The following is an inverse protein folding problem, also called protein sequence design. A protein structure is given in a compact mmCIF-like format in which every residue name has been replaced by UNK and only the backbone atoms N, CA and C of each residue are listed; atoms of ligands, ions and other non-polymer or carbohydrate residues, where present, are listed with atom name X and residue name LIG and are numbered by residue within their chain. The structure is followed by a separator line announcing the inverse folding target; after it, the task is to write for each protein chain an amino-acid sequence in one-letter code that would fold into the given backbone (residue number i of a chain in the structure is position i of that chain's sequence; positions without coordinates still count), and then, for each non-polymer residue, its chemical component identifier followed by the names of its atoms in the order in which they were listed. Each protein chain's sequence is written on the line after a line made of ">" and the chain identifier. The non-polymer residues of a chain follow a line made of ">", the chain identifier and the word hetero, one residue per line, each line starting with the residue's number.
data_IF_542012607690
#
_entry.id   IF_542012607690
#
_cell.length_a   1.000
_cell.length_b   1.000
_cell.length_c   1.000
_cell.angle_alpha   90.00
_cell.angle_beta   90.00
_cell.angle_gamma   90.00
#
_symmetry.space_group_name_H-M   'P 1'
#
loop_
_entity.id
_entity.type
_entity.pdbx_description
1 polymer ?
#
# COMPACT_ATOMS: atom_id res chain seq x y z
N UNK A 1 22.83 43.59 28.83
CA UNK A 1 21.48 43.73 29.59
C UNK A 1 20.31 42.39 28.59
N UNK A 2 20.94 41.07 28.58
CA UNK A 2 19.85 40.02 28.20
C UNK A 2 18.54 40.70 28.65
N UNK A 3 17.69 39.69 27.62
CA UNK A 3 16.40 39.55 27.89
C UNK A 3 15.94 37.98 27.36
N UNK A 4 16.45 36.70 27.60
CA UNK A 4 15.69 35.54 26.87
C UNK A 4 14.35 35.54 27.33
N UNK A 5 13.41 35.41 26.61
CA UNK A 5 11.93 34.60 26.84
C UNK A 5 12.06 33.18 26.67
N UNK A 6 12.51 32.68 27.54
CA UNK A 6 12.46 31.17 27.64
C UNK A 6 10.93 30.86 27.34
N UNK A 7 10.15 30.44 26.62
CA UNK A 7 9.18 29.77 26.86
C UNK A 7 9.49 28.23 27.36
N UNK A 8 9.10 27.73 28.40
CA UNK A 8 9.49 26.79 29.27
C UNK A 8 8.10 25.98 29.12
N UNK A 9 7.97 25.09 28.19
CA UNK A 9 6.91 24.41 27.83
C UNK A 9 6.88 22.66 28.75
N UNK A 10 5.98 23.02 29.45
CA UNK A 10 5.63 21.74 30.90
C UNK A 10 4.86 20.45 30.41
N UNK A 11 5.00 19.94 29.87
CA UNK A 11 4.64 18.32 29.91
C UNK A 11 3.50 18.25 29.68
N UNK A 12 3.17 18.12 28.16
CA UNK A 12 1.75 16.47 28.04
C UNK A 12 2.58 16.49 26.80
N UNK A 13 2.88 14.68 26.47
CA UNK A 13 3.71 14.13 25.50
C UNK A 13 2.77 14.23 24.39
N UNK A 14 2.77 15.04 23.13
CA UNK A 14 2.56 15.07 21.88
C UNK A 14 3.67 14.67 21.14
N UNK A 15 3.97 14.14 20.29
CA UNK A 15 4.73 13.97 18.57
C UNK A 15 4.62 15.51 18.34
N UNK A 16 5.98 16.13 18.20
CA UNK A 16 6.12 17.34 17.80
C UNK A 16 5.15 17.38 16.21
N UNK A 17 4.20 17.71 16.18
CA UNK A 17 3.87 18.22 14.87
C UNK A 17 4.37 19.21 14.62
N UNK A 18 4.95 18.74 13.20
CA UNK A 18 5.66 19.49 12.41
C UNK A 18 4.56 20.35 11.50
N UNK A 19 4.76 21.76 12.22
CA UNK A 19 3.96 22.72 11.09
C UNK A 19 4.87 23.26 10.01
N UNK A 20 4.58 22.27 8.96
CA UNK A 20 4.41 22.57 7.29
C UNK A 20 4.26 21.55 6.04
N UNK A 21 4.34 21.43 5.19
CA UNK A 21 4.12 20.34 4.21
C UNK A 21 5.17 19.73 4.08
N UNK A 22 5.49 18.48 3.97
CA UNK A 22 6.90 17.49 4.42
C UNK A 22 6.43 16.45 3.30
N UNK A 23 7.55 15.95 3.38
CA UNK A 23 7.54 14.29 2.48
C UNK A 23 8.48 13.54 3.61
N UNK A 24 8.27 12.14 3.33
CA UNK A 24 9.29 11.18 4.33
C UNK A 24 9.25 10.13 2.89
N UNK A 25 10.96 9.29 3.59
CA UNK A 25 10.80 8.48 2.65
C UNK A 25 10.45 6.99 3.43
N UNK A 26 10.27 5.94 2.48
CA UNK A 26 9.38 4.97 3.36
C UNK A 26 10.45 4.06 4.12
N UNK A 27 10.97 4.06 4.24
CA UNK A 27 12.69 3.20 5.11
C UNK A 27 12.37 3.94 6.44
N UNK A 28 12.00 5.24 6.43
CA UNK A 28 11.84 6.04 7.49
C UNK A 28 10.63 6.28 8.14
N UNK A 29 9.47 5.40 8.19
CA UNK A 29 8.54 4.38 8.53
C UNK A 29 8.87 4.18 9.75
N UNK A 30 8.34 4.32 10.77
CA UNK A 30 8.57 3.28 11.98
C UNK A 30 7.61 2.11 11.83
N UNK A 31 8.12 1.26 12.40
CA UNK A 31 7.54 -0.49 11.55
C UNK A 31 6.24 -0.79 12.87
N UNK A 32 5.64 -0.90 12.91
CA UNK A 32 4.24 -1.76 13.65
C UNK A 32 3.48 -0.53 13.62
N UNK A 33 3.32 0.36 13.34
CA UNK A 33 2.50 1.88 13.36
C UNK A 33 1.81 1.81 12.04
N UNK A 34 0.08 1.81 12.18
CA UNK A 34 -0.79 2.37 11.74
C UNK A 34 -0.91 3.70 11.58
N UNK A 35 -0.58 4.85 10.66
CA UNK A 35 -0.67 5.66 10.23
C UNK A 35 -1.61 6.57 9.18
N UNK A 36 -2.87 6.92 9.66
CA UNK A 36 -3.59 8.20 8.62
C UNK A 36 -2.59 9.10 8.22
N UNK A 37 -2.30 9.18 6.72
CA UNK A 37 -1.37 10.64 6.50
C UNK A 37 -2.28 11.05 5.87
N UNK A 38 -2.53 12.67 5.66
CA UNK A 38 -3.25 13.66 4.87
C UNK A 38 -2.60 14.18 4.12
N UNK A 39 -1.95 14.42 2.82
CA UNK A 39 -1.02 15.56 2.15
C UNK A 39 -2.08 16.42 1.16
N UNK A 40 -0.99 17.28 0.24
CA UNK A 40 -1.63 17.89 -0.84
C UNK A 40 -0.72 18.59 -1.81
N UNK A 41 -1.44 18.22 -3.09
CA UNK A 41 -0.99 18.37 -3.87
C UNK A 41 -0.78 20.15 -4.57
N UNK A 42 -0.16 20.32 -5.72
CA UNK A 42 0.17 21.91 -6.21
C UNK A 42 -1.01 22.41 -6.18
N UNK A 43 -2.18 21.87 -6.75
CA UNK A 43 -3.62 22.24 -6.71
C UNK A 43 -4.57 22.88 -5.87
N UNK A 44 -3.43 22.08 -5.03
CA UNK A 44 -4.18 22.50 -3.15
C UNK A 44 -5.31 21.19 -3.04
N UNK A 45 -5.62 20.28 -3.85
CA UNK A 45 -6.36 19.01 -3.57
C UNK A 45 -5.79 17.72 -2.50
N UNK A 46 -6.72 17.76 -1.75
CA UNK A 46 -6.75 16.81 -0.62
C UNK A 46 -6.09 15.36 -0.90
N UNK A 47 -5.36 14.67 -0.17
CA UNK A 47 -5.21 12.94 -0.54
C UNK A 47 -4.87 12.36 0.97
N UNK A 48 -6.13 11.65 1.50
CA UNK A 48 -5.72 10.83 2.56
C UNK A 48 -5.91 9.58 2.26
N UNK A 49 -5.06 8.38 2.81
CA UNK A 49 -4.90 7.14 3.24
C UNK A 49 -4.30 6.52 4.45
N UNK A 50 -4.48 5.91 4.57
CA UNK A 50 -3.65 4.47 5.80
C UNK A 50 -2.58 4.46 5.34
N UNK A 51 -1.62 4.54 6.29
CA UNK A 51 -0.46 3.56 5.64
C UNK A 51 0.52 2.99 6.74
N UNK A 52 0.68 1.73 6.58
CA UNK A 52 1.00 0.93 7.81
C UNK A 52 3.01 -0.05 7.23
N UNK A 53 3.67 0.33 8.11
CA UNK A 53 4.63 -0.65 7.57
C UNK A 53 5.22 -1.61 8.63
N UNK A 54 5.60 -2.91 7.85
CA UNK A 54 5.82 -4.01 8.43
C UNK A 54 7.44 -4.21 8.93
N UNK A 55 7.89 -5.08 9.46
CA UNK A 55 8.91 -5.42 9.50
C UNK A 55 9.54 -6.40 8.55
N UNK A 56 10.14 -7.39 7.90
CA UNK A 56 10.45 -8.22 6.79
C UNK A 56 12.39 -8.43 7.40
N UNK A 57 12.60 -9.00 8.14
CA UNK A 57 13.88 -9.70 8.35
C UNK A 57 13.74 -11.80 7.79
N UNK A 58 14.25 -11.32 6.48
CA UNK A 58 14.49 -12.49 5.58
C UNK A 58 16.20 -12.98 5.45
N UNK A 59 16.39 -14.56 5.46
CA UNK A 59 17.60 -14.82 5.65
C UNK A 59 18.05 -14.40 3.95
N UNK A 60 19.11 -14.21 3.40
CA UNK A 60 19.55 -14.08 1.91
C UNK A 60 21.09 -15.34 1.87
N UNK A 61 21.20 -15.98 2.99
CA UNK A 61 21.91 -17.40 3.09
C UNK A 61 20.93 -18.28 2.07
N UNK A 62 21.26 -18.82 0.70
CA UNK A 62 20.33 -19.34 0.26
C UNK A 62 20.97 -20.62 1.35
N UNK A 63 19.43 -21.76 1.73
CA UNK A 63 19.67 -22.49 2.53
C UNK A 63 20.24 -23.91 1.81
N UNK A 64 20.93 -24.24 0.80
CA UNK A 64 21.43 -25.40 0.40
C UNK A 64 22.79 -24.85 0.38
N UNK A 65 23.35 -23.90 0.59
CA UNK A 65 25.01 -23.12 0.40
C UNK A 65 25.52 -23.22 1.93
N UNK A 66 26.56 -23.81 1.97
CA UNK A 66 27.32 -23.54 3.17
C UNK A 66 27.99 -22.51 3.53
N UNK A 67 28.68 -21.85 2.33
CA UNK A 67 29.66 -21.22 2.20
C UNK A 67 29.67 -20.22 1.76
N UNK A 68 30.53 -18.79 2.17
CA UNK A 68 30.22 -17.33 2.15
C UNK A 68 31.32 -17.13 0.70
N UNK A 69 30.36 -17.18 -0.42
CA UNK A 69 30.96 -16.36 -1.99
C UNK A 69 31.84 -14.75 -1.49
N UNK A 70 32.76 -15.14 -1.51
CA UNK A 70 33.72 -14.21 -1.76
C UNK A 70 33.37 -13.70 -2.98
N UNK A 71 33.33 -12.65 -3.43
CA UNK A 71 33.40 -11.71 -4.75
C UNK A 71 34.22 -11.13 -5.07
N UNK A 72 35.74 -11.41 -6.02
CA UNK A 72 36.79 -10.95 -6.32
C UNK A 72 36.94 -10.51 -7.82
N UNK A 73 35.67 -10.95 -8.66
CA UNK A 73 35.56 -11.38 -10.26
C UNK A 73 34.02 -10.89 -10.90
N UNK A 74 33.92 -10.46 -11.80
CA UNK A 74 32.92 -10.48 -12.63
C UNK A 74 31.88 -11.92 -12.36
N UNK A 75 32.90 -12.83 -12.62
CA UNK A 75 31.97 -14.01 -12.91
C UNK A 75 31.20 -14.64 -11.62
N UNK A 76 31.95 -14.40 -10.14
CA UNK A 76 32.24 -15.01 -9.28
C UNK A 76 30.78 -14.20 -9.29
N UNK A 77 30.66 -12.74 -9.02
CA UNK A 77 29.62 -11.67 -9.01
C UNK A 77 27.86 -12.24 -9.73
N UNK A 78 28.58 -12.63 -11.03
CA UNK A 78 27.09 -13.22 -11.84
C UNK A 78 26.82 -14.74 -11.25
N UNK A 79 27.54 -15.02 -10.68
CA UNK A 79 27.53 -16.59 -10.05
C UNK A 79 26.71 -16.41 -8.46
N UNK A 80 27.01 -15.39 -8.27
CA UNK A 80 26.09 -14.69 -6.73
C UNK A 80 24.89 -14.21 -6.87
N UNK A 81 24.41 -13.56 -8.28
CA UNK A 81 23.42 -12.87 -8.56
C UNK A 81 22.39 -14.03 -8.94
N UNK A 82 23.07 -15.25 -9.83
CA UNK A 82 22.13 -16.11 -10.32
C UNK A 82 21.29 -17.01 -8.98
N UNK A 83 22.50 -17.34 -7.73
CA UNK A 83 22.20 -17.73 -6.68
C UNK A 83 21.28 -16.89 -5.68
N UNK A 84 21.06 -15.67 -6.05
CA UNK A 84 20.57 -14.72 -5.19
C UNK A 84 19.00 -14.48 -5.92
N UNK A 85 19.22 -14.48 -7.11
CA UNK A 85 17.66 -14.36 -8.05
C UNK A 85 17.10 -15.81 -7.61
N UNK A 86 17.30 -16.74 -7.91
CA UNK A 86 16.88 -18.37 -7.85
C UNK A 86 18.05 -19.08 -7.19
N UNK A 87 16.59 -19.82 -6.18
CA UNK A 87 17.48 -20.38 -5.09
C UNK A 87 17.28 -22.28 -6.17
N UNK A 88 16.59 -22.28 -7.46
CA UNK A 88 16.78 -23.41 -7.88
C UNK A 88 18.33 -23.99 -8.32
N UNK A 89 19.10 -24.74 -7.90
CA UNK A 89 20.46 -24.66 -8.70
C UNK A 89 20.33 -25.41 -9.85
N UNK A 90 20.34 -24.77 -11.18
CA UNK A 90 20.20 -25.59 -12.37
C UNK A 90 21.22 -24.49 -13.34
N UNK A 91 22.04 -25.32 -14.09
CA UNK A 91 22.58 -24.74 -15.13
C UNK A 91 21.39 -23.95 -16.27
N UNK A 92 20.50 -24.41 -16.48
CA UNK A 92 19.30 -24.40 -17.30
C UNK A 92 19.33 -22.92 -17.48
N UNK A 93 19.26 -22.25 -15.93
CA UNK A 93 18.66 -20.64 -15.96
C UNK A 93 19.54 -20.01 -16.78
N UNK A 94 18.41 -18.90 -17.21
CA UNK A 94 18.95 -17.47 -18.40
C UNK A 94 18.63 -16.44 -17.21
N UNK A 95 19.63 -16.02 -18.01
CA UNK A 95 19.63 -14.38 -17.30
C UNK A 95 20.25 -13.52 -18.30
N UNK A 96 20.14 -12.16 -18.42
CA UNK A 96 20.27 -10.83 -19.49
C UNK A 96 21.55 -9.88 -18.59
N UNK A 97 22.20 -9.24 -18.81
CA UNK A 97 22.95 -8.25 -18.08
C UNK A 97 22.52 -7.42 -16.98
N UNK A 98 21.48 -7.28 -17.83
CA UNK A 98 20.57 -5.64 -16.24
C UNK A 98 19.78 -6.85 -15.67
N UNK A 99 19.28 -8.49 -15.34
CA UNK A 99 18.76 -8.80 -14.22
C UNK A 99 19.98 -9.05 -12.80
N UNK A 100 21.13 -8.85 -13.24
CA UNK A 100 21.99 -8.39 -12.07
C UNK A 100 21.78 -7.21 -11.11
N UNK A 101 21.20 -5.76 -11.84
CA UNK A 101 20.91 -5.05 -11.02
C UNK A 101 19.17 -4.81 -10.90
N UNK A 102 18.54 -5.24 -11.23
CA UNK A 102 17.13 -5.10 -11.38
C UNK A 102 15.74 -5.92 -11.00
N UNK A 103 16.39 -7.29 -10.45
CA UNK A 103 15.87 -8.76 -10.56
C UNK A 103 15.70 -8.49 -9.00
N UNK A 104 14.54 -9.23 -8.49
CA UNK A 104 13.94 -9.09 -6.89
C UNK A 104 14.95 -10.53 -6.30
N UNK A 105 15.33 -10.42 -5.46
CA UNK A 105 16.13 -11.75 -4.86
C UNK A 105 14.72 -12.59 -4.53
N UNK A 106 15.36 -13.69 -4.35
CA UNK A 106 14.55 -15.58 -4.04
C UNK A 106 14.18 -14.67 -2.63
N UNK A 107 14.80 -14.54 -1.57
CA UNK A 107 14.21 -14.35 -0.28
C UNK A 107 13.12 -13.08 -0.21
N UNK A 108 13.02 -12.12 -1.09
CA UNK A 108 11.90 -11.05 -1.39
C UNK A 108 10.96 -11.61 -1.86
N UNK A 109 11.00 -11.58 -3.00
CA UNK A 109 10.11 -13.03 -3.69
C UNK A 109 9.22 -13.72 -3.22
N UNK A 110 9.97 -14.81 -2.61
CA UNK A 110 9.10 -15.63 -1.71
C UNK A 110 8.54 -15.03 -0.48
N UNK A 111 8.78 -14.24 0.27
CA UNK A 111 8.15 -13.43 1.16
C UNK A 111 6.68 -12.28 0.79
N UNK A 112 7.25 -12.28 -0.53
CA UNK A 112 5.98 -11.49 -1.45
C UNK A 112 5.16 -12.41 -1.89
N UNK A 113 5.27 -13.13 -2.58
CA UNK A 113 4.41 -14.36 -3.07
C UNK A 113 3.50 -14.70 -2.01
N UNK A 114 4.08 -15.20 -0.22
CA UNK A 114 3.68 -15.58 0.49
C UNK A 114 2.18 -14.61 1.19
N UNK A 115 3.18 -13.15 1.19
CA UNK A 115 2.17 -12.11 1.70
C UNK A 115 1.10 -11.54 0.58
N UNK A 116 0.85 -12.11 -0.79
CA UNK A 116 0.05 -11.81 -1.51
C UNK A 116 -1.02 -12.60 -1.50
N UNK A 117 -0.80 -14.01 -0.61
CA UNK A 117 -1.69 -14.61 -0.56
C UNK A 117 -2.24 -14.57 0.67
N UNK A 118 -1.62 -13.79 2.07
CA UNK A 118 -1.99 -13.57 3.12
C UNK A 118 -3.32 -12.18 3.12
N UNK A 119 -2.80 -11.68 2.53
CA UNK A 119 -3.56 -10.24 2.31
C UNK A 119 -4.66 -10.11 1.47
N UNK A 120 -4.86 -10.90 0.32
CA UNK A 120 -5.99 -11.01 -0.54
C UNK A 120 -6.81 -11.86 0.17
N UNK A 121 -6.80 -12.37 1.13
CA UNK A 121 -7.13 -13.51 1.63
C UNK A 121 -8.86 -13.27 2.56
N UNK A 122 -10.37 -13.04 1.95
CA UNK A 122 -11.35 -12.40 2.23
C UNK A 122 -12.06 -13.40 2.98
N UNK A 123 -11.69 -14.66 2.91
CA UNK A 123 -12.37 -15.60 4.25
C UNK A 123 -11.77 -14.98 5.88
N UNK A 124 -12.10 -14.09 6.84
CA UNK A 124 -11.67 -13.60 7.84
C UNK A 124 -13.00 -13.83 8.56
N UNK A 125 -12.68 -14.40 9.62
CA UNK A 125 -13.84 -15.10 10.91
C UNK A 125 -13.88 -13.90 11.78
N UNK A 126 -14.45 -12.71 11.99
CA UNK A 126 -15.26 -11.82 12.80
C UNK A 126 -16.24 -12.30 13.62
N UNK A 127 -15.70 -11.73 15.34
CA UNK A 127 -16.39 -11.87 16.37
C UNK A 127 -17.46 -11.11 16.72
N UNK A 128 -17.85 -9.93 15.99
CA UNK A 128 -19.14 -9.33 16.50
C UNK A 128 -19.51 -8.66 15.06
N UNK A 129 -21.24 -8.34 15.29
CA UNK A 129 -21.93 -7.47 14.19
C UNK A 129 -21.06 -6.32 13.59
N UNK A 130 -20.64 -5.47 14.05
CA UNK A 130 -19.71 -4.19 14.22
C UNK A 130 -18.75 -4.71 12.60
N UNK A 131 -17.91 -5.67 13.31
CA UNK A 131 -16.87 -6.03 12.00
C UNK A 131 -17.41 -6.23 10.84
N UNK A 132 -18.73 -7.66 10.62
CA UNK A 132 -19.13 -7.99 9.75
C UNK A 132 -20.04 -6.98 9.10
N UNK A 133 -20.92 -5.88 9.48
CA UNK A 133 -20.89 -4.69 8.76
C UNK A 133 -20.09 -4.37 8.25
N UNK A 134 -19.16 -3.91 8.43
CA UNK A 134 -17.70 -2.91 8.36
C UNK A 134 -17.17 -3.98 6.67
N UNK A 135 -17.18 -5.03 7.14
CA UNK A 135 -16.58 -6.09 5.81
C UNK A 135 -17.96 -6.28 4.26
N UNK A 136 -18.72 -6.58 5.17
CA UNK A 136 -19.88 -6.08 3.84
C UNK A 136 -20.58 -4.92 3.17
N UNK A 137 -20.17 -3.67 3.82
CA UNK A 137 -20.03 -2.49 3.06
C UNK A 137 -18.71 -2.08 2.00
N UNK A 138 -17.88 -2.84 2.72
CA UNK A 138 -16.66 -2.38 2.50
C UNK A 138 -16.27 -3.73 0.62
N UNK A 139 -16.93 -4.47 0.88
CA UNK A 139 -16.64 -5.34 -0.13
C UNK A 139 -17.36 -5.20 -1.25
N UNK A 140 -16.70 -5.60 -2.44
CA UNK A 140 -17.66 -5.14 -4.06
C UNK A 140 -17.42 -6.49 -4.70
N UNK A 141 -16.90 -7.22 -4.24
CA UNK A 141 -16.51 -8.99 -4.85
C UNK A 141 -16.26 -9.82 -3.84
N UNK A 142 -16.21 -11.16 -4.09
CA UNK A 142 -16.69 -12.62 -3.17
C UNK A 142 -15.42 -13.16 -4.42
N UNK A 143 -14.55 -13.91 -4.25
CA UNK A 143 -13.48 -14.80 -4.54
C UNK A 143 -13.78 -15.96 -3.98
N UNK A 144 -14.10 -16.74 -4.07
CA UNK A 144 -13.57 -18.05 -3.85
C UNK A 144 -12.49 -18.23 -4.61
N UNK A 145 -11.96 -20.13 -4.37
CA UNK A 145 -10.08 -20.31 -4.91
C UNK A 145 -11.00 -20.36 -6.51
N UNK A 146 -9.87 -20.23 -7.37
CA UNK A 146 -8.52 -19.88 -7.47
C UNK A 146 -7.60 -18.54 -7.03
N UNK A 147 -6.71 -18.65 -6.74
CA UNK A 147 -5.77 -17.52 -6.57
C UNK A 147 -4.83 -17.25 -7.81
N UNK A 148 -5.08 -16.16 -8.00
CA UNK A 148 -4.81 -15.58 -9.44
C UNK A 148 -3.75 -14.13 -9.43
N UNK A 149 -2.19 -14.11 -10.02
CA UNK A 149 -1.95 -12.95 -9.70
C UNK A 149 -1.20 -12.75 -11.20
N UNK A 150 -1.24 -11.79 -11.33
CA UNK A 150 -0.36 -10.74 -12.65
C UNK A 150 0.72 -10.08 -12.36
N UNK A 151 1.74 -10.43 -12.70
CA UNK A 151 3.16 -9.71 -12.53
C UNK A 151 2.96 -8.84 -14.24
N UNK A 152 3.03 -7.78 -13.62
CA UNK A 152 3.10 -6.44 -15.02
C UNK A 152 4.57 -6.19 -15.15
N UNK A 153 5.56 -6.67 -16.08
CA UNK A 153 6.75 -5.92 -16.39
C UNK A 153 7.40 -7.07 -15.68
N UNK A 154 7.16 -8.50 -15.48
CA UNK A 154 7.75 -9.73 -15.18
C UNK A 154 9.40 -9.81 -15.23
N UNK A 155 10.33 -9.27 -16.33
CA UNK A 155 11.64 -8.98 -16.86
C UNK A 155 11.81 -10.80 -17.05
N UNK A 156 13.05 -10.78 -16.58
CA UNK A 156 13.39 -12.54 -16.30
C UNK A 156 12.74 -13.83 -15.90
N UNK A 157 11.86 -13.33 -15.27
CA UNK A 157 10.87 -14.11 -13.82
C UNK A 157 11.16 -14.04 -12.13
N UNK A 158 11.87 -13.25 -12.30
CA UNK A 158 12.50 -13.33 -10.86
C UNK A 158 11.54 -13.34 -9.82
N UNK A 159 10.42 -12.71 -9.51
CA UNK A 159 9.32 -12.94 -9.10
C UNK A 159 8.02 -13.38 -9.74
N UNK A 160 8.00 -13.73 -10.70
CA UNK A 160 7.04 -14.72 -11.29
C UNK A 160 7.18 -15.98 -10.84
N UNK A 161 8.64 -16.45 -10.80
CA UNK A 161 8.47 -17.79 -10.36
C UNK A 161 7.94 -18.04 -9.13
N UNK A 162 8.48 -17.45 -8.11
CA UNK A 162 8.15 -17.40 -7.16
C UNK A 162 6.31 -17.61 -6.48
N UNK A 163 5.88 -16.33 -7.23
CA UNK A 163 4.31 -16.06 -7.59
C UNK A 163 3.69 -17.80 -8.04
N UNK A 164 4.50 -18.31 -8.98
CA UNK A 164 4.02 -19.20 -9.44
C UNK A 164 3.80 -20.65 -8.52
N UNK A 165 4.85 -20.53 -7.56
CA UNK A 165 4.74 -21.28 -7.09
C UNK A 165 4.07 -21.19 -5.73
N UNK A 166 3.13 -19.78 -5.54
CA UNK A 166 2.82 -19.74 -4.35
C UNK A 166 0.36 -19.71 -4.55
N UNK A 167 0.53 -19.72 -5.71
CA UNK A 167 -0.82 -19.07 -6.45
C UNK A 167 -1.46 -20.56 -7.61
N UNK A 168 -2.89 -20.78 -7.89
CA UNK A 168 -3.06 -21.04 -8.59
C UNK A 168 -2.81 -20.98 -9.86
N UNK A 169 -2.82 -19.56 -10.29
CA UNK A 169 -1.95 -18.91 -11.92
C UNK A 169 -1.28 -17.85 -11.62
N UNK A 170 -0.67 -17.97 -12.39
CA UNK A 170 0.58 -17.07 -12.37
C UNK A 170 0.29 -16.29 -13.44
N UNK A 171 0.03 -15.03 -14.05
CA UNK A 171 0.62 -14.66 -15.19
C UNK A 171 1.65 -13.33 -15.55
N UNK A 172 2.54 -13.80 -16.51
CA UNK A 172 3.91 -12.16 -16.34
C UNK A 172 3.62 -12.14 -17.91
N UNK A 173 3.50 -10.61 -17.90
CA UNK A 173 3.69 -9.80 -19.26
C UNK A 173 5.38 -9.16 -19.06
N UNK A 174 5.45 -9.28 -20.10
CA UNK A 174 7.00 -8.41 -20.82
C UNK A 174 7.09 -7.99 -22.09
N UNK A 175 7.33 -7.05 -22.43
CA UNK A 175 7.27 -6.34 -23.45
C UNK A 175 8.74 -6.64 -24.73
N UNK A 176 9.72 -7.29 -23.61
CA UNK A 176 11.16 -7.59 -24.29
C UNK A 176 11.06 -8.79 -24.65
N UNK A 177 11.26 -9.31 -26.27
CA UNK A 177 10.68 -10.77 -26.58
C UNK A 177 11.98 -11.49 -25.96
N UNK A 178 13.78 -11.15 -25.69
CA UNK A 178 14.51 -11.72 -25.17
C UNK A 178 14.28 -12.08 -23.70
N UNK A 179 13.57 -11.18 -22.95
CA UNK A 179 13.39 -11.18 -21.13
C UNK A 179 11.83 -12.36 -21.54
N UNK A 180 11.19 -12.39 -22.34
CA UNK A 180 9.94 -13.41 -22.45
C UNK A 180 10.66 -14.44 -22.63
N UNK A 181 11.38 -14.99 -23.62
CA UNK A 181 12.04 -16.30 -24.07
C UNK A 181 12.59 -16.61 -22.62
N UNK A 182 13.59 -15.56 -22.07
CA UNK A 182 14.16 -15.68 -20.51
C UNK A 182 13.13 -16.26 -19.65
N UNK A 183 12.10 -15.57 -19.26
CA UNK A 183 11.08 -15.93 -18.45
C UNK A 183 10.50 -16.93 -18.66
N UNK A 184 9.76 -17.55 -19.97
CA UNK A 184 9.69 -18.66 -19.78
C UNK A 184 10.46 -19.89 -19.77
N UNK A 185 11.58 -19.81 -20.34
CA UNK A 185 12.71 -20.93 -19.96
C UNK A 185 13.21 -20.96 -18.21
N UNK A 186 12.65 -20.17 -17.18
CA UNK A 186 12.85 -20.02 -15.96
C UNK A 186 11.93 -20.64 -15.75
N UNK A 187 10.83 -20.55 -16.12
CA UNK A 187 9.59 -20.67 -15.60
C UNK A 187 9.25 -22.63 -15.37
N UNK A 188 9.75 -22.43 -16.64
CA UNK A 188 9.88 -23.96 -17.36
C UNK A 188 11.24 -25.28 -16.24
N UNK A 189 12.19 -24.25 -16.29
CA UNK A 189 13.10 -24.97 -15.59
C UNK A 189 12.70 -25.43 -13.93
N UNK A 190 11.70 -24.33 -13.31
CA UNK A 190 11.13 -24.55 -11.77
C UNK A 190 9.87 -25.58 -12.17
N UNK A 191 9.74 -26.15 -13.37
CA UNK A 191 8.53 -27.03 -13.20
C UNK A 191 7.22 -26.13 -13.08
N UNK A 192 7.17 -25.32 -13.29
CA UNK A 192 5.61 -24.21 -13.37
C UNK A 192 4.69 -24.65 -14.50
N UNK A 193 3.60 -25.33 -13.77
CA UNK A 193 2.81 -25.68 -15.19
C UNK A 193 1.46 -24.30 -15.30
N UNK A 194 1.02 -24.08 -14.29
CA UNK A 194 0.61 -22.38 -13.89
C UNK A 194 0.52 -21.25 -13.96
N UNK A 195 2.22 -21.53 -14.94
CA UNK A 195 2.38 -19.47 -15.11
C UNK A 195 2.51 -19.72 -16.32
N UNK A 196 2.24 -18.62 -16.88
CA UNK A 196 2.14 -18.11 -18.17
C UNK A 196 3.11 -17.06 -18.67
N UNK A 197 3.45 -16.75 -19.66
CA UNK A 197 4.36 -15.43 -20.02
C UNK A 197 4.04 -15.32 -20.99
N UNK A 198 3.67 -13.72 -21.31
CA UNK A 198 2.88 -13.16 -23.08
C UNK A 198 3.51 -12.13 -23.12
N UNK A 199 4.20 -12.09 -24.28
CA UNK A 199 4.86 -10.74 -25.05
C UNK A 199 3.66 -9.34 -24.81
N UNK A 200 3.88 -8.66 -24.34
CA UNK A 200 3.00 -7.52 -24.95
C UNK A 200 3.47 -6.39 -23.66
N UNK A 201 3.01 -5.12 -24.41
CA UNK A 201 3.14 -4.14 -23.52
C UNK A 201 2.18 -3.86 -22.21
N UNK A 202 2.86 -3.74 -21.22
CA UNK A 202 1.88 -3.40 -19.56
C UNK A 202 0.86 -2.58 -20.01
N UNK A 203 0.47 -1.45 -20.49
CA UNK A 203 -0.19 -0.54 -20.14
C UNK A 203 -1.61 -0.83 -21.15
N UNK A 204 -0.77 -1.57 -22.58
CA UNK A 204 -2.04 -2.20 -23.15
C UNK A 204 -2.91 -3.39 -23.27
N UNK A 205 -2.28 -4.36 -22.27
CA UNK A 205 -2.38 -5.68 -21.71
C UNK A 205 -3.46 -5.21 -20.50
N UNK A 206 -2.57 -4.15 -19.57
CA UNK A 206 -4.00 -4.28 -18.46
C UNK A 206 -5.49 -2.97 -18.73
N UNK A 207 -5.11 -2.41 -19.85
CA UNK A 207 -6.30 -1.62 -20.50
C UNK A 207 -7.61 -2.16 -21.09
N UNK A 208 -6.72 -3.70 -22.42
CA UNK A 208 -7.81 -4.24 -22.87
C UNK A 208 -8.37 -5.43 -22.09
N UNK A 209 -7.23 -5.55 -20.86
CA UNK A 209 -8.11 -7.07 -19.82
C UNK A 209 -9.81 -5.91 -19.16
N UNK A 210 -8.63 -4.58 -18.61
CA UNK A 210 -10.15 -3.63 -18.16
C UNK A 210 -11.21 -3.33 -19.23
N UNK A 211 -11.60 -3.31 -20.39
CA UNK A 211 -12.26 -2.98 -21.12
C UNK A 211 -13.32 -4.42 -21.51
N UNK A 212 -12.41 -5.50 -21.62
CA UNK A 212 -13.32 -7.14 -21.84
C UNK A 212 -12.12 -7.93 -21.11
N UNK A 213 -12.38 -8.15 -19.96
CA UNK A 213 -11.97 -9.29 -19.15
C UNK A 213 -12.07 -11.03 -19.97
N UNK A 214 -13.61 -11.48 -20.46
CA UNK A 214 -13.39 -12.36 -20.55
C UNK A 214 -13.26 -12.22 -22.59
N UNK A 215 -13.17 -11.59 -23.40
CA UNK A 215 -12.89 -12.19 -24.67
C UNK A 215 -10.98 -11.70 -24.35
N UNK A 216 -10.47 -11.16 -23.28
CA UNK A 216 -8.43 -11.20 -23.32
C UNK A 216 -8.75 -12.67 -22.95
N UNK A 217 -9.05 -12.60 -21.22
CA UNK A 217 -8.85 -14.37 -20.87
C UNK A 217 -9.01 -15.26 -21.97
N UNK A 218 -10.08 -15.46 -23.25
CA UNK A 218 -9.94 -16.31 -24.34
C UNK A 218 -8.98 -16.31 -25.59
N UNK A 219 -8.90 -15.21 -25.47
CA UNK A 219 -7.11 -14.93 -26.52
C UNK A 219 -6.34 -15.27 -25.94
N UNK A 220 -5.99 -15.20 -24.86
CA UNK A 220 -4.58 -15.76 -23.60
C UNK A 220 -4.81 -17.43 -23.15
N UNK A 221 -6.03 -17.91 -23.34
CA UNK A 221 -5.78 -19.10 -22.96
C UNK A 221 -6.62 -19.96 -21.86
N UNK A 222 -6.94 -18.76 -21.10
CA UNK A 222 -7.04 -19.20 -19.79
C UNK A 222 -8.26 -19.18 -19.10
N UNK A 223 -9.64 -19.61 -19.53
CA UNK A 223 -10.52 -20.05 -19.22
C UNK A 223 -10.72 -20.84 -18.23
N UNK A 224 -9.62 -21.41 -17.94
CA UNK A 224 -10.23 -22.76 -16.55
C UNK A 224 -9.74 -22.26 -15.44
N UNK A 225 -8.96 -20.89 -15.79
CA UNK A 225 -8.63 -20.49 -14.21
C UNK A 225 -8.82 -19.05 -13.95
N UNK A 226 -10.66 -18.82 -14.67
CA UNK A 226 -10.99 -17.74 -13.83
C UNK A 226 -12.61 -18.00 -13.80
N UNK A 227 -12.86 -19.19 -14.19
CA UNK A 227 -14.33 -19.85 -13.81
C UNK A 227 -15.38 -18.37 -14.07
N UNK A 228 -16.17 -18.12 -12.80
CA UNK A 228 -16.94 -17.43 -12.56
C UNK A 228 -16.59 -15.56 -12.16
N UNK A 229 -15.31 -15.84 -11.66
CA UNK A 229 -14.61 -14.21 -11.54
C UNK A 229 -13.22 -14.30 -12.55
N UNK A 230 -13.80 -13.42 -13.19
CA UNK A 230 -13.15 -12.71 -14.55
C UNK A 230 -12.27 -11.74 -13.51
N UNK A 231 -11.54 -11.51 -12.51
CA UNK A 231 -10.32 -10.79 -11.53
C UNK A 231 -9.55 -11.50 -11.45
N UNK A 232 -8.22 -10.64 -11.33
CA UNK A 232 -7.18 -10.87 -10.89
C UNK A 232 -7.36 -10.65 -9.12
N UNK A 233 -6.53 -11.59 -8.39
CA UNK A 233 -6.52 -11.55 -6.79
C UNK A 233 -5.93 -10.76 -6.51
N UNK A 234 -4.30 -10.22 -7.50
CA UNK A 234 -3.22 -9.71 -6.83
C UNK A 234 -2.49 -8.94 -8.51
N UNK A 235 -2.06 -8.18 -8.58
CA UNK A 235 -1.48 -7.47 -9.45
C UNK A 235 -0.23 -6.60 -8.68
N UNK A 236 1.04 -7.68 -9.03
CA UNK A 236 2.12 -7.08 -9.09
C UNK A 236 2.95 -6.41 -10.30
N UNK A 237 3.63 -5.47 -9.49
CA UNK A 237 4.64 -4.83 -10.68
C UNK A 237 5.68 -4.55 -10.11
N UNK A 238 6.94 -4.51 -11.04
CA UNK A 238 8.12 -4.28 -10.73
C UNK A 238 8.88 -3.04 -11.61
N UNK A 239 8.56 -1.78 -11.47
CA UNK A 239 8.82 -0.82 -12.98
C UNK A 239 10.00 -0.62 -12.58
N UNK A 240 10.58 0.45 -13.96
CA UNK A 240 12.10 0.75 -13.53
C UNK A 240 12.43 1.79 -12.72
N UNK A 241 13.56 1.59 -11.64
CA UNK A 241 13.59 2.71 -10.94
C UNK A 241 14.61 3.85 -11.70
N UNK A 242 15.20 3.56 -12.55
CA UNK A 242 16.23 4.13 -13.16
C UNK A 242 17.64 3.77 -13.11
N UNK A 243 17.80 2.31 -12.40
CA UNK A 243 19.17 1.80 -12.24
C UNK A 243 19.89 1.92 -10.68
N UNK A 244 20.54 1.60 -10.34
CA UNK A 244 21.48 1.04 -9.32
C UNK A 244 21.95 2.56 -9.02
N UNK A 245 21.65 4.14 -9.33
CA UNK A 245 22.03 5.10 -8.87
C UNK A 245 20.38 6.03 -8.69
N UNK A 246 19.33 5.34 -8.29
CA UNK A 246 18.12 5.92 -7.83
C UNK A 246 18.42 6.52 -6.95
N UNK A 247 17.99 7.83 -6.45
CA UNK A 247 17.58 8.79 -5.68
C UNK A 247 17.35 8.05 -3.85
N UNK A 248 18.05 8.23 -3.17
CA UNK A 248 18.42 7.89 -2.17
C UNK A 248 18.79 6.45 -1.80
N UNK A 249 19.47 5.89 -2.65
CA UNK A 249 20.40 4.96 -2.73
C UNK A 249 21.69 5.17 -2.29
N UNK A 250 22.18 6.10 -1.90
CA UNK A 250 23.70 6.18 -1.01
C UNK A 250 23.69 8.10 -0.73
N UNK A 251 22.76 8.37 -0.45
CA UNK A 251 21.82 9.79 -0.34
C UNK A 251 20.72 9.80 0.90
N UNK A 252 20.56 11.18 1.44
CA UNK A 252 19.34 11.31 1.78
C UNK A 252 18.09 12.03 0.81
N UNK A 253 17.97 11.46 -0.21
CA UNK A 253 17.01 12.33 -1.25
C UNK A 253 15.37 11.27 -1.00
N UNK A 254 14.54 11.57 -1.24
CA UNK A 254 13.65 10.78 -1.73
C UNK A 254 13.44 10.67 -3.07
N UNK A 255 12.80 9.00 -3.31
CA UNK A 255 12.47 8.87 -4.52
C UNK A 255 11.45 8.62 -5.22
N UNK A 256 10.82 9.47 -5.65
CA UNK A 256 9.69 9.34 -6.79
C UNK A 256 9.35 8.99 -7.57
N UNK A 257 8.29 7.80 -8.20
CA UNK A 257 8.70 7.01 -9.07
C UNK A 257 7.66 7.20 -10.50
N UNK A 258 6.82 8.20 -10.17
CA UNK A 258 6.09 8.86 -11.41
C UNK A 258 7.17 9.73 -12.75
N UNK A 259 8.55 10.45 -11.77
CA UNK A 259 9.69 10.70 -12.97
C UNK A 259 10.00 9.40 -13.62
N UNK A 260 10.30 8.15 -13.37
CA UNK A 260 11.19 7.06 -14.14
C UNK A 260 9.96 6.10 -14.89
N UNK A 261 8.65 5.95 -14.21
CA UNK A 261 7.87 5.62 -14.93
C UNK A 261 6.64 6.10 -14.71
N UNK A 262 5.12 5.91 -15.68
CA UNK A 262 4.06 6.02 -15.48
C UNK A 262 2.86 5.55 -14.61
N UNK A 263 3.61 5.82 -13.23
CA UNK A 263 2.60 4.84 -12.33
C UNK A 263 1.57 5.36 -12.20
N UNK A 264 0.93 6.94 -12.07
CA UNK A 264 -0.49 7.02 -12.83
C UNK A 264 -1.30 6.67 -13.43
N UNK A 265 -1.10 6.55 -14.52
CA UNK A 265 -1.79 5.66 -15.93
C UNK A 265 -1.85 4.19 -15.56
N UNK A 266 -0.67 3.99 -15.00
CA UNK A 266 -0.96 2.27 -14.65
C UNK A 266 -1.48 2.00 -13.22
N UNK A 267 -1.47 2.82 -12.30
CA UNK A 267 -2.56 2.90 -11.31
C UNK A 267 -4.32 2.71 -12.05
N UNK A 268 -3.64 3.73 -12.38
CA UNK A 268 -5.73 3.96 -13.07
C UNK A 268 -6.49 2.94 -14.19
N UNK A 269 -5.41 2.15 -14.56
CA UNK A 269 -5.89 0.69 -14.97
C UNK A 269 -5.69 -0.56 -14.07
N UNK A 270 -5.09 -0.42 -13.48
CA UNK A 270 -4.58 -1.74 -12.53
C UNK A 270 -5.84 -1.73 -11.44
N UNK A 271 -6.05 -0.44 -11.05
CA UNK A 271 -7.09 -0.02 -9.61
C UNK A 271 -8.21 -0.89 -10.58
N UNK A 272 -8.98 -0.58 -11.61
CA UNK A 272 -10.51 -1.22 -12.38
C UNK A 272 -10.51 -2.48 -12.06
N UNK A 273 -9.41 -3.33 -12.19
CA UNK A 273 -9.63 -4.83 -12.44
C UNK A 273 -8.98 -5.77 -11.54
N UNK A 274 -8.35 -4.96 -9.95
CA UNK A 274 -8.03 -5.79 -9.22
C UNK A 274 -7.85 -4.76 -7.54
N UNK A 275 -7.80 -5.17 -6.44
CA UNK A 275 -8.33 -4.85 -5.40
C UNK A 275 -7.19 -4.74 -4.65
N UNK A 276 -6.24 -5.49 -4.92
CA UNK A 276 -4.69 -5.10 -4.68
C UNK A 276 -3.73 -4.76 -5.45
N UNK A 277 -3.15 -4.29 -5.51
CA UNK A 277 -1.78 -3.64 -6.72
C UNK A 277 -0.89 -3.82 -5.38
N UNK A 278 0.30 -4.41 -6.30
CA UNK A 278 1.60 -4.51 -5.05
C UNK A 278 3.21 -3.83 -6.43
N UNK A 279 3.41 -2.91 -5.49
CA UNK A 279 4.50 -2.38 -6.24
C UNK A 279 6.04 -3.03 -5.53
N UNK A 280 6.97 -3.59 -6.88
CA UNK A 280 8.49 -3.41 -5.86
C UNK A 280 9.08 -2.39 -6.30
N UNK A 281 9.41 -1.36 -4.79
CA UNK A 281 10.02 -0.43 -4.88
C UNK A 281 11.24 -0.13 -4.48
N UNK A 282 12.00 1.08 -4.33
CA UNK A 282 13.44 1.46 -3.92
C UNK A 282 13.27 1.76 -2.80
N UNK A 283 14.25 1.75 -1.52
CA UNK A 283 13.71 1.68 0.20
C UNK A 283 13.28 3.40 0.59
N UNK A 284 14.03 4.10 -0.31
CA UNK A 284 13.62 5.83 -0.55
C UNK A 284 12.35 6.47 -0.54
N UNK A 285 11.54 5.08 -1.39
CA UNK A 285 10.50 6.02 -2.34
C UNK A 285 9.60 7.18 -1.25
N UNK A 286 9.05 8.09 -1.77
CA UNK A 286 8.18 8.67 -1.30
C UNK A 286 6.93 8.63 -0.98
N UNK A 287 6.69 8.89 0.63
CA UNK A 287 5.27 8.48 1.16
C UNK A 287 4.33 9.20 0.58
N UNK A 288 4.84 10.47 0.23
CA UNK A 288 3.29 11.00 0.03
C UNK A 288 2.94 10.62 -1.07
N UNK A 289 3.87 10.21 -2.35
CA UNK A 289 3.15 9.71 -3.60
C UNK A 289 2.28 8.42 -3.39
N UNK A 290 2.74 7.65 -2.57
CA UNK A 290 2.31 6.35 -1.99
C UNK A 290 0.73 6.68 -1.72
N UNK A 291 0.45 7.70 -0.74
CA UNK A 291 -0.51 8.09 -0.25
C UNK A 291 -1.45 8.50 -1.11
N UNK A 292 -1.30 9.83 -2.29
CA UNK A 292 -1.69 10.53 -3.25
C UNK A 292 -2.31 9.40 -3.89
N UNK A 293 -1.43 7.98 -4.78
CA UNK A 293 -1.82 7.12 -5.43
C UNK A 293 -3.26 6.09 -4.87
N UNK A 294 -2.83 6.19 -3.47
CA UNK A 294 -3.93 5.44 -2.66
C UNK A 294 -5.36 6.15 -2.89
N UNK A 295 -5.07 7.33 -2.12
CA UNK A 295 -6.63 8.10 -2.12
C UNK A 295 -7.36 8.39 -3.50
N UNK A 296 -6.15 8.54 -4.95
CA UNK A 296 -6.87 8.99 -6.31
C UNK A 296 -7.63 7.56 -6.47
N UNK A 297 -6.82 6.31 -6.45
CA UNK A 297 -7.32 5.12 -6.72
C UNK A 297 -7.90 4.32 -6.17
N UNK A 298 -8.33 4.63 -5.27
CA UNK A 298 -9.44 4.31 -3.98
C UNK A 298 -8.74 2.81 -3.15
N UNK A 299 -7.70 3.39 -2.85
CA UNK A 299 -7.14 1.99 -1.71
C UNK A 299 -7.28 2.99 -0.59
N UNK A 300 -7.98 2.72 0.76
CA UNK A 300 -7.91 3.01 1.60
C UNK A 300 -6.85 2.96 2.84
N UNK A 301 -5.98 1.57 2.17
CA UNK A 301 -4.39 1.26 2.97
C UNK A 301 -3.48 1.14 1.94
N UNK A 302 -2.34 1.63 2.32
CA UNK A 302 -0.92 1.45 1.88
C UNK A 302 -0.34 0.26 3.04
N UNK A 303 0.15 -1.01 2.95
CA UNK A 303 1.18 -1.88 3.10
C UNK A 303 2.07 -1.58 3.12
N UNK A 304 3.08 -1.30 4.00
CA UNK A 304 4.89 -1.47 3.28
C UNK A 304 5.21 -2.63 3.96
N UNK A 305 6.35 -3.12 3.00
CA UNK A 305 7.11 -4.66 3.59
C UNK A 305 8.52 -4.13 3.23
N UNK A 306 8.91 -3.27 3.94
CA UNK A 306 10.35 -3.35 3.70
C UNK A 306 11.19 -5.07 4.39
N UNK A 307 11.97 -4.90 3.27
CA UNK A 307 13.27 -6.14 3.11
C UNK A 307 14.63 -5.44 3.65
N UNK A 308 14.97 -5.85 4.90
CA UNK A 308 16.37 -5.90 6.11
C UNK A 308 17.18 -7.10 5.25
N UNK A 309 18.48 -5.94 4.89
CA UNK A 309 19.53 -7.09 4.67
C UNK A 309 20.81 -5.95 6.04
N UNK A 310 21.01 -7.19 6.88
CA UNK A 310 21.80 -6.64 8.26
C UNK A 310 20.60 -5.81 8.95
N UNK A 311 21.24 -4.70 9.71
CA UNK A 311 20.79 -3.17 9.75
C UNK A 311 19.60 -2.36 8.92
N UNK A 312 20.38 -2.62 7.75
CA UNK A 312 19.53 -1.27 6.10
C UNK A 312 18.36 -2.47 5.80
N UNK A 313 17.39 -1.47 5.40
CA UNK A 313 16.64 -1.89 4.50
C UNK A 313 17.17 -1.59 2.84
N UNK A 314 17.02 -2.56 2.36
CA UNK A 314 17.33 -2.74 1.00
C UNK A 314 16.42 -2.63 0.07
N UNK A 315 14.86 -2.90 -0.05
CA UNK A 315 13.83 -2.35 -1.04
C UNK A 315 13.01 -2.94 -0.02
N UNK A 316 11.59 -2.29 -0.73
CA UNK A 316 10.26 -2.93 -0.10
C UNK A 316 9.44 -3.49 -1.08
N UNK A 317 8.09 -3.29 -0.98
CA UNK A 317 7.04 -4.15 -1.66
C UNK A 317 6.09 -3.22 -0.99
N UNK A 318 5.03 -2.02 -1.97
CA UNK A 318 3.81 -1.68 -1.49
C UNK A 318 2.54 -2.03 -1.67
N UNK A 319 1.60 -2.78 -0.99
CA UNK A 319 0.57 -3.00 -1.32
C UNK A 319 -0.34 -2.47 -1.31
N UNK A 320 -0.68 -1.89 -1.93
CA UNK A 320 -2.06 -1.48 -1.81
C UNK A 320 -3.81 -1.65 -1.99
N UNK A 321 -4.28 -1.63 -1.19
CA UNK A 321 -5.22 -2.72 -0.52
C UNK A 321 -6.91 -1.82 -0.42
N UNK A 322 -7.97 -2.63 -1.42
CA UNK A 322 -9.18 -1.86 -0.90
C UNK A 322 -9.92 -2.37 0.26
N UNK A 323 -9.59 -3.96 0.21
CA UNK A 323 -10.21 -4.77 1.16
C UNK A 323 -9.52 -4.67 2.64
N UNK A 324 -11.03 -4.11 3.44
CA UNK A 324 -10.97 -3.86 4.98
C UNK A 324 -10.41 -4.95 5.94
N UNK A 325 -10.51 -6.26 5.78
CA UNK A 325 -9.89 -7.42 6.02
C UNK A 325 -8.37 -7.81 6.35
N UNK A 326 -7.80 -6.88 5.47
CA UNK A 326 -6.43 -6.88 5.66
C UNK A 326 -5.63 -6.03 7.14
N UNK A 327 -6.44 -5.34 7.65
CA UNK A 327 -6.75 -4.48 8.84
C UNK A 327 -6.06 -5.46 9.74
N UNK A 328 -7.01 -6.96 10.04
CA UNK A 328 -6.92 -8.11 11.13
C UNK A 328 -5.39 -8.18 11.15
N UNK A 329 -4.83 -8.35 9.77
CA UNK A 329 -3.74 -8.77 10.13
C UNK A 329 -2.54 -7.82 9.93
N UNK A 330 -2.27 -6.48 10.79
CA UNK A 330 -2.07 -5.77 10.89
C UNK A 330 -1.24 -5.81 12.44
N UNK A 331 -0.07 -6.18 13.00
CA UNK A 331 0.36 -6.19 14.23
C UNK A 331 1.32 -5.34 14.66
N UNK A 332 0.13 -4.85 15.81
CA UNK A 332 1.02 -3.32 16.56
C UNK A 332 1.91 -3.82 17.62
N UNK A 333 3.54 -3.09 17.38
CA UNK A 333 4.63 -3.18 18.67
C UNK A 333 4.42 -2.26 19.01
N UNK A 334 4.77 -2.09 20.35
CA UNK A 334 4.63 -0.87 21.40
C UNK A 334 5.98 -0.15 21.03
N UNK A 335 5.78 1.17 20.24
CA UNK A 335 6.91 1.62 19.50
C UNK A 335 7.44 2.46 21.00
N UNK A 336 8.36 3.08 21.41
CA UNK A 336 9.36 3.78 22.03
C UNK A 336 9.79 4.88 20.77
N UNK A 337 9.24 6.35 21.50
CA UNK A 337 9.02 7.69 20.18
C UNK A 337 11.02 7.83 20.31
N UNK A 338 11.08 7.13 19.18
CA UNK A 338 12.11 7.63 18.05
C UNK A 338 11.52 8.91 16.86
N UNK A 339 12.59 9.88 16.44
CA UNK A 339 12.35 10.63 15.70
C UNK A 339 12.48 10.11 14.15
N UNK A 340 11.50 10.65 12.70
CA UNK A 340 11.62 10.05 11.86
C UNK A 340 12.13 11.12 11.23
N UNK A 341 13.01 11.35 10.00
CA UNK A 341 13.42 12.19 9.42
C UNK A 341 12.70 12.54 8.26
N UNK A 342 12.44 13.81 7.77
CA UNK A 342 11.19 14.27 7.05
C UNK A 342 12.42 15.72 6.04
N UNK A 343 11.55 16.13 4.77
CA UNK A 343 12.42 17.11 3.84
C UNK A 343 11.03 17.97 3.91
N UNK A 344 11.29 19.11 3.96
CA UNK A 344 10.21 20.35 3.89
C UNK A 344 10.06 20.33 2.23
N UNK A 345 8.72 20.43 2.00
CA UNK A 345 8.36 20.52 0.53
C UNK A 345 7.13 21.56 0.58
N UNK A 346 7.01 21.70 -1.19
CA UNK A 346 6.11 23.20 -1.12
C UNK A 346 4.45 21.89 -0.82
N UNK A 347 4.41 20.91 -1.64
CA UNK A 347 3.38 20.10 -1.62
C UNK A 347 4.08 18.50 -0.83
N UNK A 348 2.87 17.59 -0.59
CA UNK A 348 3.08 16.72 0.32
C UNK A 348 2.48 16.25 1.52
N UNK A 349 2.90 15.52 2.70
CA UNK A 349 2.00 15.64 3.57
C UNK A 349 2.25 16.67 4.43
N UNK A 350 0.76 17.20 4.84
CA UNK A 350 0.58 17.73 5.92
C UNK A 350 0.30 17.42 7.32
N UNK A 351 -0.42 16.07 7.18
CA UNK A 351 -0.60 15.38 8.33
C UNK A 351 -0.27 14.24 8.90
N UNK A 352 0.53 13.72 9.60
CA UNK A 352 1.19 12.09 9.71
C UNK A 352 0.15 11.84 11.17
N UNK A 353 -0.93 10.90 11.49
CA UNK A 353 -1.71 10.64 12.70
C UNK A 353 -1.22 9.49 12.89
N UNK A 354 0.13 8.94 13.87
CA UNK A 354 0.20 7.59 14.32
C UNK A 354 -0.87 7.51 15.06
N UNK A 355 -1.99 5.96 14.83
CA UNK A 355 -2.81 5.17 15.52
C UNK A 355 -2.56 4.73 17.22
N UNK A 356 -3.52 5.26 17.65
CA UNK A 356 -3.41 4.58 18.84
C UNK A 356 -4.86 3.85 19.22
N UNK A 357 -4.79 3.10 20.36
CA UNK A 357 -6.19 2.21 20.97
C UNK A 357 -7.31 3.55 20.95
N UNK A 358 -8.21 3.64 20.50
CA UNK A 358 -9.42 4.70 20.98
C UNK A 358 -10.27 4.40 22.21
N UNK A 359 -9.79 5.06 23.34
CA UNK A 359 -10.06 5.18 24.81
C UNK A 359 -10.98 6.06 25.03
N UNK A 360 -12.27 6.36 25.31
CA UNK A 360 -12.85 7.59 25.99
C UNK A 360 -13.66 7.06 27.02
N UNK A 361 -13.79 7.55 28.23
CA UNK A 361 -14.25 7.63 29.60
C UNK A 361 -15.24 6.83 29.93
N UNK A 362 -14.83 5.15 29.83
CA UNK A 362 -16.06 4.14 29.85
C UNK A 362 -16.03 3.34 28.62
N UNK A 363 -16.09 3.37 27.39
CA UNK A 363 -16.46 3.02 26.32
C UNK A 363 -14.86 2.09 25.66
N UNK A 364 -15.04 1.43 25.88
CA UNK A 364 -13.73 0.71 24.87
C UNK A 364 -14.38 -0.07 23.41
N UNK A 365 -13.93 0.59 22.32
CA UNK A 365 -14.44 0.32 21.08
C UNK A 365 -13.30 -1.21 20.89
N UNK A 366 -14.40 -2.57 20.92
CA UNK A 366 -13.42 -4.15 20.60
C UNK A 366 -13.61 -3.88 19.15
N UNK A 367 -12.95 -3.82 18.34
CA UNK A 367 -12.51 -4.57 16.78
C UNK A 367 -11.73 -5.84 16.77
N UNK A 368 -11.88 -6.71 15.53
CA UNK A 368 -11.18 -7.89 15.60
C UNK A 368 -10.80 -7.07 14.27
N UNK A 369 -10.94 -6.36 13.42
CA UNK A 369 -10.74 -5.53 12.51
C UNK A 369 -9.57 -4.10 13.12
N UNK A 370 -9.03 -3.72 13.95
CA UNK A 370 -8.85 -2.79 14.49
C UNK A 370 -9.60 -1.28 14.39
N UNK A 371 -10.94 -1.56 14.13
CA UNK A 371 -11.71 -0.31 13.46
C UNK A 371 -11.31 0.96 14.93
N UNK A 372 -10.97 0.50 15.98
CA UNK A 372 -11.13 1.33 16.84
C UNK A 372 -9.74 2.09 16.76
N UNK A 373 -8.61 1.89 15.90
CA UNK A 373 -7.56 2.61 15.77
C UNK A 373 -7.97 3.74 14.26
N UNK A 374 -8.29 3.32 13.27
CA UNK A 374 -9.19 3.93 12.39
C UNK A 374 -10.44 5.02 12.89
N UNK A 375 -10.71 4.64 13.66
CA UNK A 375 -11.52 5.81 14.14
C UNK A 375 -10.89 6.79 15.02
N UNK A 376 -9.39 6.37 15.93
CA UNK A 376 -8.86 7.64 16.53
C UNK A 376 -8.45 8.02 15.37
N UNK A 377 -8.07 8.01 14.56
CA UNK A 377 -7.22 8.78 13.38
C UNK A 377 -8.03 9.48 12.86
N UNK A 378 -9.15 8.68 12.65
CA UNK A 378 -10.57 10.00 11.90
C UNK A 378 -10.90 10.76 12.84
N UNK A 379 -10.83 10.57 13.91
CA UNK A 379 -11.20 11.84 15.29
C UNK A 379 -10.23 13.04 15.20
N UNK A 380 -8.97 12.22 15.02
CA UNK A 380 -7.66 13.10 14.97
C UNK A 380 -7.94 14.17 14.26
N UNK A 381 -7.82 13.28 12.34
CA UNK A 381 -8.07 14.00 11.40
C UNK A 381 -8.98 15.37 11.86
N UNK A 382 -10.11 15.25 12.02
CA UNK A 382 -11.52 16.05 11.81
C UNK A 382 -11.38 17.34 13.16
N UNK A 383 -10.33 16.58 13.87
CA UNK A 383 -9.97 17.47 15.07
C UNK A 383 -11.40 17.82 16.39
N UNK A 384 -11.97 16.39 15.93
CA UNK A 384 -12.84 15.59 17.25
C UNK A 384 -12.03 15.59 18.19
N UNK A 385 -12.95 15.57 19.66
CA UNK A 385 -12.82 14.90 20.73
C UNK A 385 -14.30 14.45 21.59
N UNK A 386 -15.49 14.61 20.75
CA UNK A 386 -16.44 13.99 21.29
C UNK A 386 -16.84 12.49 21.29
N UNK A 387 -16.95 11.80 22.49
CA UNK A 387 -17.46 10.52 22.34
C UNK A 387 -18.74 10.47 21.31
N UNK A 388 -19.72 11.34 21.23
CA UNK A 388 -20.96 11.71 20.78
C UNK A 388 -20.34 10.97 19.11
N UNK A 389 -19.09 11.61 18.82
CA UNK A 389 -18.93 12.02 16.91
C UNK A 389 -17.83 10.93 16.82
N UNK A 390 -17.95 10.23 18.14
CA UNK A 390 -16.96 9.09 17.78
C UNK A 390 -17.59 7.33 17.28
N UNK A 391 -18.88 7.45 18.44
CA UNK A 391 -20.35 6.99 17.78
C UNK A 391 -20.74 7.15 16.18
N UNK A 392 -20.64 8.31 16.15
CA UNK A 392 -21.51 8.63 14.73
C UNK A 392 -20.56 7.92 14.08
N UNK A 393 -19.03 8.00 13.72
CA UNK A 393 -17.76 7.73 12.56
C UNK A 393 -18.15 6.02 12.93
N UNK A 394 -17.85 5.17 13.82
CA UNK A 394 -18.31 4.25 13.83
C UNK A 394 -19.61 3.56 13.20
N UNK A 395 -20.90 4.26 13.52
CA UNK A 395 -22.33 4.01 12.55
C UNK A 395 -21.83 4.05 11.58
N UNK A 396 -21.27 5.40 11.02
CA UNK A 396 -21.12 5.36 9.61
C UNK A 396 -19.87 4.42 8.86
N UNK A 397 -19.03 3.92 9.77
CA UNK A 397 -18.48 2.72 8.98
C UNK A 397 -18.60 1.80 8.61
N UNK A 398 -20.11 1.34 9.51
CA UNK A 398 -21.01 -0.07 9.02
C UNK A 398 -21.51 -0.20 7.63
N UNK A 399 -21.83 1.22 7.54
CA UNK A 399 -22.96 2.05 6.87
C UNK A 399 -22.80 2.46 5.18
N UNK A 400 -20.94 2.98 5.42
CA UNK A 400 -20.60 3.36 4.12
C UNK A 400 -19.15 2.62 4.05
N UNK A 401 -18.30 2.64 3.45
CA UNK A 401 -17.27 2.58 2.67
C UNK A 401 -16.07 2.74 3.27
N UNK A 402 -15.37 2.62 3.54
CA UNK A 402 -13.92 3.30 4.29
C UNK A 402 -13.29 4.05 3.43
N UNK A 403 -12.74 3.94 2.28
CA UNK A 403 -12.67 4.88 1.15
C UNK A 403 -13.10 5.86 0.78
N UNK A 404 -14.53 5.92 0.57
CA UNK A 404 -15.41 6.99 1.08
C UNK A 404 -15.93 7.78 2.18
N UNK A 405 -15.53 7.39 3.16
CA UNK A 405 -15.54 8.30 4.56
C UNK A 405 -14.51 8.83 4.39
N UNK A 406 -12.96 8.54 3.70
CA UNK A 406 -11.84 8.89 3.81
C UNK A 406 -11.90 10.42 2.96
N UNK A 407 -12.57 9.88 1.75
CA UNK A 407 -13.06 11.04 0.55
C UNK A 407 -13.85 12.27 1.48
N UNK A 408 -14.76 12.04 2.18
CA UNK A 408 -15.29 13.01 2.76
C UNK A 408 -14.66 13.28 3.96
N UNK A 409 -13.71 13.28 4.64
CA UNK A 409 -12.37 13.67 5.25
C UNK A 409 -11.36 14.73 4.49
N UNK A 410 -11.15 14.14 3.27
CA UNK A 410 -10.34 15.33 2.54
C UNK A 410 -11.16 16.31 2.10
N UNK A 411 -11.99 15.74 1.66
CA UNK A 411 -13.12 17.24 0.80
C UNK A 411 -13.34 18.28 2.33
N UNK A 412 -13.52 17.52 2.87
CA UNK A 412 -13.86 18.39 4.49
C UNK A 412 -12.22 19.26 5.09
N UNK A 413 -10.90 18.58 4.49
CA UNK A 413 -10.01 19.15 5.09
C UNK A 413 -9.62 20.20 3.99
N UNK A 414 -9.69 19.92 2.46
CA UNK A 414 -9.75 20.62 1.30
C UNK A 414 -10.31 21.95 1.48
N UNK A 415 -11.59 21.78 1.90
CA UNK A 415 -12.72 23.24 2.09
C UNK A 415 -11.76 24.42 3.18
N UNK A 416 -11.63 23.57 4.46
CA UNK A 416 -10.79 23.91 5.51
C UNK A 416 -9.59 24.98 5.21
N UNK A 417 -8.93 24.19 3.84
CA UNK A 417 -7.43 25.02 3.42
C UNK A 417 -7.61 26.02 2.88
N UNK A 418 -8.99 25.93 2.23
CA UNK A 418 -9.61 27.07 1.03
C UNK A 418 -10.13 27.75 1.78
N UNK A 419 -9.81 28.29 3.23
CA UNK A 419 -10.33 29.42 3.98
C UNK A 419 -11.44 28.92 4.67
N UNK A 420 -12.27 27.35 4.98
CA UNK A 420 -12.73 27.07 5.63
C UNK A 420 -14.61 27.54 4.92
N UNK A 421 -15.33 26.84 6.06
CA UNK A 421 -17.08 26.97 5.70
C UNK A 421 -17.36 27.67 6.87
N UNK A 422 -18.63 28.88 6.54
CA UNK A 422 -19.22 29.69 7.56
C UNK A 422 -20.41 28.83 8.05
N UNK A 423 -20.87 28.91 9.34
CA UNK A 423 -22.46 28.96 9.25
C UNK A 423 -23.44 29.44 9.04
N UNK A 424 -24.36 28.96 8.84
CA UNK A 424 -25.76 29.32 8.31
C UNK A 424 -26.09 30.70 9.03
N UNK A 425 -25.90 30.57 10.48
CA UNK A 425 -26.86 31.78 10.83
C UNK A 425 -25.29 32.28 11.76
N UNK A 426 -24.14 32.61 11.32
CA UNK A 426 -23.13 33.14 12.24
C UNK A 426 -21.95 33.04 11.55
N UNK A 427 -21.26 34.68 11.44
CA UNK A 427 -19.56 34.83 10.74
C UNK A 427 -18.67 33.76 11.76
N UNK A 428 -18.74 33.12 12.47
CA UNK A 428 -18.12 31.29 12.76
C UNK A 428 -17.92 30.57 11.76
N UNK A 429 -16.40 30.25 11.16
CA UNK A 429 -16.08 28.97 10.75
C UNK A 429 -16.71 27.95 11.53
N UNK A 430 -17.20 26.92 10.38
CA UNK A 430 -17.49 25.08 11.36
C UNK A 430 -15.77 25.01 11.39
N UNK A 431 -15.72 23.57 12.00
CA UNK A 431 -14.61 23.23 12.68
C UNK A 431 -14.50 22.14 11.42
N UNK A 432 -13.17 21.21 11.67
CA UNK A 432 -13.00 20.26 10.08
C UNK A 432 -14.22 19.16 10.31
N UNK A 433 -14.88 18.90 11.75
CA UNK A 433 -15.52 17.76 11.30
C UNK A 433 -16.98 18.40 11.48
N UNK A 434 -16.96 19.42 11.67
CA UNK A 434 -18.10 20.28 11.41
C UNK A 434 -18.33 20.22 10.09
N UNK A 435 -17.23 20.51 9.06
CA UNK A 435 -17.77 20.69 7.66
C UNK A 435 -17.53 19.03 7.19
N UNK A 436 -17.06 18.34 8.15
CA UNK A 436 -17.49 16.77 7.55
C UNK A 436 -18.72 16.29 7.34
N UNK A 437 -19.70 16.48 8.45
CA UNK A 437 -20.94 16.13 8.76
C UNK A 437 -21.64 17.12 7.53
N UNK A 438 -21.80 18.26 7.40
CA UNK A 438 -22.19 19.15 7.06
C UNK A 438 -22.49 18.53 4.98
N UNK A 439 -21.04 17.58 4.62
CA UNK A 439 -21.19 17.49 3.67
C UNK A 439 -22.15 16.13 3.71
N UNK A 440 -21.44 15.62 4.56
CA UNK A 440 -22.52 14.24 5.23
C UNK A 440 -23.54 14.38 4.80
N UNK A 441 -24.18 15.28 5.77
CA UNK A 441 -26.02 16.09 5.45
C UNK A 441 -26.54 16.18 4.22
N UNK A 442 -25.35 16.80 3.50
CA UNK A 442 -25.77 17.88 2.39
C UNK A 442 -26.24 16.88 1.38
N UNK A 443 -24.92 16.08 0.87
CA UNK A 443 -24.66 14.88 -0.05
C UNK A 443 -25.46 13.78 0.42
N UNK A 444 -25.40 13.04 1.58
CA UNK A 444 -25.99 11.73 1.55
C UNK A 444 -26.88 12.02 3.17
N UNK A 445 -27.77 12.61 2.66
CA UNK A 445 -28.96 12.79 3.25
C UNK A 445 -29.73 11.55 4.67
N UNK A 446 -29.96 10.76 3.28
CA UNK A 446 -30.52 9.84 4.49
C UNK A 446 -29.53 8.74 5.04
N UNK A 447 -28.22 8.90 4.86
CA UNK A 447 -27.48 8.05 5.77
C UNK A 447 -27.15 8.63 6.47
N UNK A 448 -26.61 9.83 6.37
CA UNK A 448 -27.23 11.15 7.60
C UNK A 448 -27.77 10.92 9.05
N UNK A 449 -29.19 11.06 8.64
CA UNK A 449 -30.47 10.68 9.78
C UNK A 449 -30.24 9.46 9.94
N UNK A 450 -29.52 8.31 9.84
CA UNK A 450 -29.60 7.25 10.23
C UNK A 450 -28.59 6.85 10.83
N UNK A 451 -27.30 7.43 10.26
CA UNK A 451 -25.96 7.83 11.60
C UNK A 451 -26.34 8.25 12.91
N UNK A 452 -27.07 9.53 12.71
CA UNK A 452 -28.04 10.49 14.02
C UNK A 452 -29.04 9.17 14.92
N UNK A 453 -29.62 8.88 14.13
CA UNK A 453 -30.44 7.85 14.88
C UNK A 453 -30.06 6.57 15.94
N UNK A 454 -28.83 5.99 15.19
CA UNK A 454 -28.13 5.25 15.89
C UNK A 454 -27.34 6.00 17.10
N UNK A 455 -27.21 7.33 17.28
CA UNK A 455 -25.75 7.93 18.08
C UNK A 455 -26.62 8.56 19.15
N UNK A 456 -27.91 8.24 19.00
CA UNK A 456 -28.98 9.22 20.13
C UNK A 456 -29.54 8.12 21.58
#
# INVERSE_FOLDING_TARGET
>A
MNDHLEHKDNGTGTTKLHSGTFDLRADSLKPGILYLASGVDGHGKVFSSFIYSNTKHISYTHPSLKDRVIVNTDEEYRELCRRTIFWLVSDELQFDDDAYVDASWAPESIAAAREFKLLCKRKTTVTNVFDQDVIEVNNRHSPAAPFKVLDLACGIGGNLVYIGMNSDLAVGVECNPQRVDIARNNTKVHGLTNTFVFQDDLFNFVEEFGANPKDKIEKLGLQEYFGDSLEFDCIHISPPWGGKFYAGSSDERIFVLQENFDIDRAMASMSQICEMVSLYLPRSQSISELVKLASIYGFPIVILSPYYFNKKVRCLHAHFLKSVECFKRIKFINSDKGDMQFHVASHGIKTLIPSESFKVRKTEFQSSLHMDHVIFCLMKLLDERSSNVAFKLRNLMRMYPLVDILGLASQALQIQYSGGMARADSNQKRTIGGIFFFILKTQYKELYKKVEKLSQ
#
